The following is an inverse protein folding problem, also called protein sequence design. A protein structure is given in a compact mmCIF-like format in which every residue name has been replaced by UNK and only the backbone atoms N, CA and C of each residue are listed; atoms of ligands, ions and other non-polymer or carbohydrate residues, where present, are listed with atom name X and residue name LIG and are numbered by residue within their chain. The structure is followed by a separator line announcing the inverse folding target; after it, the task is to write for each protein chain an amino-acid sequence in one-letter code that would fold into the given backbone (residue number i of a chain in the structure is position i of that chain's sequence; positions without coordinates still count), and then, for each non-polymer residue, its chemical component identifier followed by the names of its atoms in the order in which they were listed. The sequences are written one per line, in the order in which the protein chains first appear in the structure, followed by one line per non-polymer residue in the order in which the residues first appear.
data_IF_451476185060
#
_entry.id   IF_451476185060
#
_cell.length_a   1.000
_cell.length_b   1.000
_cell.length_c   1.000
_cell.angle_alpha   90.00
_cell.angle_beta   90.00
_cell.angle_gamma   90.00
#
_symmetry.space_group_name_H-M   'P 1'
#
loop_
_entity.id
_entity.type
_entity.pdbx_description
1 polymer ?
#
# COMPACT_ATOMS: atom_id res chain seq x y z
N UNK A 1 -13.71 -26.83 -59.71
CA UNK A 1 -15.01 -25.30 -60.12
C UNK A 1 -15.00 -24.12 -58.99
N UNK A 2 -14.03 -22.77 -59.17
CA UNK A 2 -14.50 -21.91 -58.78
C UNK A 2 -15.79 -21.32 -58.99
N UNK A 3 -16.81 -20.67 -58.38
CA UNK A 3 -16.77 -19.01 -58.65
C UNK A 3 -16.76 -18.35 -56.84
N UNK A 4 -15.81 -16.89 -56.29
CA UNK A 4 -15.37 -16.15 -57.34
C UNK A 4 -16.99 -14.91 -57.01
N UNK A 5 -16.95 -14.43 -55.96
CA UNK A 5 -17.36 -12.76 -56.16
C UNK A 5 -17.94 -12.30 -54.99
N UNK A 6 -18.24 -10.65 -54.43
CA UNK A 6 -18.89 -10.04 -53.64
C UNK A 6 -18.45 -10.30 -52.43
N UNK A 7 -17.21 -8.88 -51.72
CA UNK A 7 -17.13 -7.89 -52.04
C UNK A 7 -18.16 -7.06 -51.02
N UNK A 8 -17.48 -6.20 -49.89
CA UNK A 8 -18.60 -5.28 -49.48
C UNK A 8 -19.45 -5.25 -48.29
N UNK A 9 -18.98 -4.73 -46.89
CA UNK A 9 -19.38 -4.42 -46.04
C UNK A 9 -18.45 -4.06 -45.04
N UNK A 10 -18.62 -2.70 -44.77
CA UNK A 10 -17.87 -1.47 -44.27
C UNK A 10 -17.46 -1.32 -42.71
N UNK A 11 -16.69 -0.67 -42.28
CA UNK A 11 -16.00 0.04 -40.73
C UNK A 11 -16.85 -0.82 -39.55
N UNK A 12 -15.47 -1.23 -38.41
CA UNK A 12 -15.91 -1.05 -37.36
C UNK A 12 -14.29 -0.67 -36.66
N UNK A 13 -13.76 0.46 -36.74
CA UNK A 13 -12.64 1.24 -36.06
C UNK A 13 -13.06 0.35 -34.60
N UNK A 14 -11.41 -0.40 -34.32
CA UNK A 14 -11.91 -0.76 -32.44
C UNK A 14 -10.30 -0.21 -32.07
N UNK A 15 -10.33 1.30 -31.91
CA UNK A 15 -8.67 1.38 -31.16
C UNK A 15 -8.24 0.84 -29.99
N UNK A 16 -6.86 0.53 -30.51
CA UNK A 16 -5.77 0.15 -29.39
C UNK A 16 -5.66 0.50 -28.52
N UNK A 17 -5.91 0.39 -26.98
CA UNK A 17 -5.31 0.89 -25.71
C UNK A 17 -4.14 -0.24 -25.53
N UNK A 18 -2.64 0.27 -25.92
CA UNK A 18 -1.56 -0.42 -24.95
C UNK A 18 -1.35 0.17 -24.46
N UNK A 19 -1.56 0.04 -22.89
CA UNK A 19 -1.37 0.72 -21.10
C UNK A 19 0.32 0.21 -21.06
N UNK A 20 1.36 1.16 -21.49
CA UNK A 20 2.56 1.53 -21.10
C UNK A 20 2.67 1.32 -20.03
N UNK A 21 2.71 0.77 -19.40
CA UNK A 21 3.06 0.82 -17.55
C UNK A 21 4.78 1.44 -17.35
N UNK A 22 4.85 2.90 -17.01
CA UNK A 22 6.08 3.24 -16.61
C UNK A 22 6.67 2.33 -15.75
N UNK A 23 7.85 2.28 -15.70
CA UNK A 23 9.15 1.95 -14.63
C UNK A 23 9.54 2.51 -14.18
N UNK A 24 10.32 3.08 -13.01
CA UNK A 24 10.76 4.62 -12.64
C UNK A 24 11.87 5.08 -12.43
N UNK A 25 12.90 4.49 -13.89
CA UNK A 25 13.57 4.70 -14.31
C UNK A 25 13.86 5.80 -15.78
N UNK A 26 12.52 6.19 -15.99
CA UNK A 26 12.07 7.49 -17.21
C UNK A 26 12.02 8.61 -16.78
N UNK A 27 11.96 9.32 -15.43
CA UNK A 27 12.08 10.34 -14.49
C UNK A 27 13.13 11.23 -14.89
N UNK A 28 14.53 11.02 -14.99
CA UNK A 28 15.40 11.09 -14.70
C UNK A 28 16.13 11.94 -15.99
N UNK A 29 15.51 12.30 -17.21
CA UNK A 29 16.11 12.62 -18.56
C UNK A 29 15.02 13.91 -19.13
N UNK A 30 14.28 14.53 -18.56
CA UNK A 30 12.90 15.32 -19.07
C UNK A 30 13.97 16.86 -18.32
N UNK A 31 14.98 16.77 -17.42
CA UNK A 31 15.40 18.08 -16.68
C UNK A 31 16.66 18.96 -18.24
N UNK A 32 17.28 17.94 -18.85
CA UNK A 32 18.11 18.79 -19.78
C UNK A 32 18.33 18.86 -20.94
N UNK A 33 17.31 18.55 -21.94
CA UNK A 33 16.53 19.13 -22.97
C UNK A 33 15.71 20.33 -23.15
N UNK A 34 14.80 20.97 -21.95
CA UNK A 34 14.44 21.99 -21.41
C UNK A 34 15.72 23.39 -22.11
N UNK A 35 16.74 23.39 -21.07
CA UNK A 35 18.08 23.93 -20.85
C UNK A 35 18.35 23.98 -22.26
N UNK A 36 18.70 23.59 -23.12
CA UNK A 36 19.47 23.56 -24.44
C UNK A 36 18.59 24.82 -26.01
N UNK A 37 17.66 24.89 -25.95
CA UNK A 37 16.49 25.30 -27.25
C UNK A 37 16.17 27.02 -27.16
N UNK A 38 16.65 27.61 -26.12
CA UNK A 38 16.51 29.22 -26.14
C UNK A 38 17.32 30.10 -26.04
N UNK A 39 18.37 30.29 -26.95
CA UNK A 39 19.35 31.52 -27.11
C UNK A 39 18.15 32.74 -28.46
N UNK A 40 17.80 33.33 -28.14
CA UNK A 40 17.25 34.70 -28.65
C UNK A 40 18.41 35.60 -28.82
N UNK A 41 18.82 35.62 -29.93
CA UNK A 41 19.88 36.66 -30.01
C UNK A 41 19.39 38.08 -29.89
N UNK A 42 20.10 39.05 -28.97
CA UNK A 42 20.20 40.42 -29.56
C UNK A 42 19.80 40.98 -30.47
N UNK A 43 18.65 42.24 -30.92
CA UNK A 43 19.06 43.52 -31.63
C UNK A 43 18.84 44.53 -30.15
N UNK A 44 19.58 45.17 -30.76
CA UNK A 44 19.46 46.85 -29.90
C UNK A 44 18.24 47.82 -30.25
N UNK A 45 17.47 48.30 -29.89
CA UNK A 45 17.07 49.77 -29.52
C UNK A 45 16.34 50.00 -28.35
N UNK A 46 16.46 51.48 -27.43
CA UNK A 46 15.15 52.20 -26.78
C UNK A 46 14.59 51.85 -25.92
N UNK A 47 15.74 51.51 -24.75
CA UNK A 47 14.98 51.68 -23.32
C UNK A 47 15.58 53.00 -23.06
N UNK A 48 14.08 53.81 -22.37
CA UNK A 48 14.35 54.62 -21.29
C UNK A 48 13.07 55.52 -21.06
N UNK A 49 11.87 54.78 -21.66
CA UNK A 49 10.81 55.63 -21.27
C UNK A 49 9.57 54.72 -20.52
N UNK A 50 9.58 53.32 -20.66
CA UNK A 50 8.77 52.65 -20.29
C UNK A 50 8.76 52.07 -18.85
N UNK A 51 9.90 51.89 -18.75
CA UNK A 51 10.10 51.33 -17.27
C UNK A 51 9.56 51.70 -15.81
N UNK A 52 9.39 53.24 -16.04
CA UNK A 52 8.88 53.76 -15.08
C UNK A 52 7.33 53.77 -14.92
N UNK A 53 6.59 53.28 -16.17
CA UNK A 53 4.77 53.13 -16.26
C UNK A 53 4.66 51.22 -15.87
N UNK A 54 5.63 50.52 -16.17
CA UNK A 54 5.38 48.81 -15.64
C UNK A 54 5.88 48.81 -14.32
N UNK A 55 6.29 49.74 -13.45
CA UNK A 55 6.46 49.96 -12.42
C UNK A 55 5.41 50.10 -11.37
N UNK A 56 4.59 51.27 -12.14
CA UNK A 56 3.64 52.26 -11.46
C UNK A 56 2.42 50.83 -12.11
N UNK A 57 2.19 50.47 -12.56
CA UNK A 57 1.58 49.12 -13.05
C UNK A 57 1.25 47.73 -12.77
N UNK A 58 2.38 47.52 -12.32
CA UNK A 58 3.43 46.13 -10.85
C UNK A 58 2.66 46.51 -9.35
N UNK A 59 3.25 47.96 -9.44
CA UNK A 59 2.79 48.27 -7.99
C UNK A 59 0.94 48.42 -8.40
N UNK A 60 0.16 49.26 -8.69
CA UNK A 60 -1.27 49.23 -9.00
C UNK A 60 -1.90 47.43 -9.17
N UNK A 61 -0.88 46.37 -9.17
CA UNK A 61 -1.11 45.00 -9.54
C UNK A 61 -1.35 44.29 -7.97
N UNK A 62 -0.15 45.08 -7.18
CA UNK A 62 0.01 44.46 -5.79
C UNK A 62 -0.29 44.91 -4.65
N UNK A 63 -0.26 46.31 -5.23
CA UNK A 63 -1.19 47.72 -4.40
C UNK A 63 -2.55 47.71 -4.86
N UNK A 64 -2.77 47.00 -5.66
CA UNK A 64 -4.45 46.25 -5.33
C UNK A 64 -4.27 45.41 -4.24
N UNK A 65 -4.59 45.78 -2.79
CA UNK A 65 -4.91 45.01 -1.91
C UNK A 65 -6.44 45.30 -1.79
N UNK A 66 -6.97 43.61 -2.48
CA UNK A 66 -8.49 43.35 -2.13
C UNK A 66 -9.28 44.17 -1.50
N UNK A 67 -9.95 45.18 -1.41
CA UNK A 67 -10.79 45.74 -0.75
C UNK A 67 -11.38 45.45 0.23
N UNK A 68 -10.38 45.66 1.75
CA UNK A 68 -11.39 45.01 3.13
C UNK A 68 -12.20 45.77 2.82
N UNK A 69 -14.02 44.96 2.74
CA UNK A 69 -15.11 44.82 2.33
C UNK A 69 -15.44 45.89 3.38
N UNK A 70 -15.85 47.36 3.28
CA UNK A 70 -16.11 48.14 4.53
C UNK A 70 -17.51 48.26 4.62
N UNK A 71 -18.55 47.06 3.96
CA UNK A 71 -20.15 46.95 4.10
C UNK A 71 -19.93 46.10 4.83
N UNK A 72 -20.64 46.02 6.08
CA UNK A 72 -21.06 45.09 7.04
C UNK A 72 -21.32 43.51 6.24
N UNK A 73 -21.93 43.24 5.16
CA UNK A 73 -21.95 42.31 4.58
C UNK A 73 -21.06 41.64 3.65
N UNK A 74 -20.16 42.67 3.27
CA UNK A 74 -18.55 41.97 2.75
C UNK A 74 -17.89 41.03 4.41
N UNK A 75 -18.03 42.03 5.20
CA UNK A 75 -16.81 41.37 6.08
C UNK A 75 -17.42 39.82 6.69
N UNK A 76 -18.97 39.91 6.47
CA UNK A 76 -19.76 38.61 6.73
C UNK A 76 -19.39 37.74 6.01
N UNK A 77 -19.32 38.18 4.44
CA UNK A 77 -18.86 36.84 3.41
C UNK A 77 -17.88 36.22 3.42
N UNK A 78 -16.76 37.32 3.40
CA UNK A 78 -15.18 37.01 3.69
C UNK A 78 -14.94 36.10 4.79
N UNK A 79 -15.53 36.42 6.33
CA UNK A 79 -15.65 35.49 7.79
C UNK A 79 -16.27 34.01 7.48
N UNK A 80 -17.70 34.32 6.71
CA UNK A 80 -17.98 33.53 6.33
C UNK A 80 -17.29 32.03 5.68
N UNK A 81 -16.68 32.75 4.37
CA UNK A 81 -15.93 31.46 3.06
C UNK A 81 -14.82 31.07 4.08
N UNK A 82 -14.25 31.77 5.21
CA UNK A 82 -13.13 31.32 5.80
C UNK A 82 -13.59 30.05 7.05
N UNK A 83 -14.71 30.66 7.59
CA UNK A 83 -15.29 29.48 8.53
C UNK A 83 -15.83 27.97 7.59
N UNK A 84 -16.50 28.63 6.23
CA UNK A 84 -16.41 27.40 5.92
C UNK A 84 -15.35 26.36 5.46
N UNK A 85 -14.46 26.90 5.02
CA UNK A 85 -13.12 26.06 4.69
C UNK A 85 -12.72 25.60 6.21
N UNK A 86 -12.57 25.87 7.87
CA UNK A 86 -12.23 25.44 8.99
C UNK A 86 -13.17 24.27 9.02
N UNK A 87 -14.62 24.90 8.69
CA UNK A 87 -15.78 23.37 9.34
C UNK A 87 -15.67 22.17 8.33
N UNK A 88 -15.33 22.29 6.88
CA UNK A 88 -15.09 21.33 6.20
C UNK A 88 -14.22 20.73 6.39
N UNK A 89 -12.83 21.30 7.09
CA UNK A 89 -11.73 20.40 7.18
C UNK A 89 -12.47 19.69 8.14
N UNK A 90 -13.07 20.02 9.19
CA UNK A 90 -13.20 19.27 11.20
C UNK A 90 -14.02 18.35 10.75
N UNK A 91 -15.10 18.79 9.54
CA UNK A 91 -15.60 17.45 9.44
C UNK A 91 -15.42 16.48 8.67
N UNK A 92 -14.11 17.03 7.34
CA UNK A 92 -13.11 16.17 6.66
C UNK A 92 -12.52 15.24 7.85
N UNK A 93 -11.82 15.67 8.75
CA UNK A 93 -11.38 14.95 9.52
C UNK A 93 -11.94 13.91 10.53
N UNK A 94 -12.92 14.52 11.12
CA UNK A 94 -13.62 13.70 12.00
C UNK A 94 -14.43 12.16 11.13
N UNK A 95 -15.41 12.54 9.84
CA UNK A 95 -15.40 10.75 8.90
C UNK A 95 -14.47 10.49 9.06
N UNK A 96 -13.21 10.77 8.35
CA UNK A 96 -11.24 9.91 8.09
C UNK A 96 -11.13 9.26 9.20
N UNK A 97 -11.47 9.94 10.44
CA UNK A 97 -11.34 9.85 11.98
C UNK A 97 -11.88 8.54 12.51
N UNK A 98 -13.23 8.80 12.47
CA UNK A 98 -14.46 7.55 12.19
C UNK A 98 -13.91 6.26 11.44
N UNK A 99 -13.83 6.73 10.38
CA UNK A 99 -13.70 5.26 9.61
C UNK A 99 -12.55 4.81 10.16
N UNK A 100 -11.34 5.50 10.27
CA UNK A 100 -10.25 4.83 11.18
C UNK A 100 -10.51 3.64 11.97
N UNK A 101 -11.33 4.32 12.99
CA UNK A 101 -11.81 3.55 14.26
C UNK A 101 -12.49 2.40 13.83
N UNK A 102 -13.31 2.60 13.20
CA UNK A 102 -14.34 1.05 12.65
C UNK A 102 -13.34 0.23 12.11
N UNK A 103 -12.45 0.22 11.39
CA UNK A 103 -11.31 -0.38 10.58
C UNK A 103 -10.62 -1.04 11.36
N UNK A 104 -9.66 -0.35 12.21
CA UNK A 104 -8.60 -0.50 13.42
C UNK A 104 -9.19 -2.04 14.03
N UNK A 105 -10.55 -1.54 14.37
CA UNK A 105 -11.20 -2.78 15.48
C UNK A 105 -11.85 -3.93 14.41
N UNK A 106 -11.24 -4.09 13.36
CA UNK A 106 -11.76 -5.41 12.45
C UNK A 106 -9.96 -5.94 12.05
N UNK A 107 -9.69 -5.05 11.49
CA UNK A 107 -8.09 -5.58 11.29
C UNK A 107 -7.15 -5.71 12.48
N UNK A 108 -7.42 -5.22 13.56
CA UNK A 108 -6.33 -5.29 14.26
C UNK A 108 -7.14 -6.88 15.35
N UNK A 109 -8.43 -7.05 15.27
CA UNK A 109 -8.84 -8.29 15.44
C UNK A 109 -7.72 -10.01 15.55
N UNK A 110 -7.50 -10.82 17.11
CA UNK A 110 -6.79 -11.52 17.19
C UNK A 110 -6.67 -12.87 16.14
N UNK A 111 -7.95 -12.79 14.93
CA UNK A 111 -8.61 -13.17 14.13
C UNK A 111 -7.60 -13.42 13.04
N UNK A 112 -6.59 -12.54 12.77
CA UNK A 112 -5.68 -12.60 11.74
C UNK A 112 -4.06 -13.32 11.76
N UNK A 113 -4.35 -13.84 10.30
CA UNK A 113 -3.19 -15.41 9.97
C UNK A 113 -1.69 -14.49 10.54
N UNK A 114 -2.08 -13.49 10.22
CA UNK A 114 -0.33 -12.71 10.32
C UNK A 114 -0.12 -12.67 12.22
N UNK A 115 -0.97 -12.28 12.90
CA UNK A 115 -0.57 -12.40 14.47
C UNK A 115 -0.50 -13.88 14.65
N UNK A 116 -0.90 -14.75 13.95
CA UNK A 116 -1.01 -16.35 14.38
C UNK A 116 0.29 -16.46 13.95
N UNK A 117 0.57 -16.54 12.69
CA UNK A 117 2.12 -16.72 12.54
C UNK A 117 2.93 -16.43 13.21
N UNK A 118 3.06 -14.55 14.02
CA UNK A 118 4.19 -14.05 14.46
C UNK A 118 4.14 -15.03 15.97
N UNK A 119 2.97 -15.16 16.64
CA UNK A 119 2.83 -15.85 17.52
C UNK A 119 3.75 -17.01 17.75
N UNK A 120 3.51 -18.02 16.81
CA UNK A 120 3.68 -18.67 16.50
C UNK A 120 5.57 -19.05 16.05
N UNK A 121 5.45 -17.69 15.12
CA UNK A 121 7.41 -18.02 15.27
C UNK A 121 8.00 -17.55 16.16
N UNK A 122 7.78 -16.76 17.17
CA UNK A 122 8.32 -16.46 18.37
C UNK A 122 7.94 -17.58 19.47
N UNK A 123 7.35 -18.90 19.44
CA UNK A 123 7.37 -19.96 20.25
C UNK A 123 8.20 -20.89 19.48
N UNK A 124 8.29 -20.94 18.27
CA UNK A 124 9.69 -21.54 17.90
C UNK A 124 11.05 -21.18 17.99
N UNK A 125 11.14 -19.76 18.40
CA UNK A 125 12.27 -19.39 18.39
C UNK A 125 12.56 -18.93 20.16
N UNK A 126 12.17 -19.32 21.31
CA UNK A 126 11.67 -19.68 22.36
C UNK A 126 12.55 -20.91 22.64
N UNK A 127 11.75 -21.56 21.92
CA UNK A 127 12.22 -23.82 22.29
C UNK A 127 13.66 -23.97 21.78
N UNK A 128 14.00 -24.15 23.02
CA UNK A 128 15.39 -25.07 22.64
C UNK A 128 15.64 -26.36 22.20
N UNK A 129 14.50 -27.07 21.85
CA UNK A 129 14.74 -28.03 20.94
C UNK A 129 14.53 -27.81 19.35
N UNK A 130 13.62 -26.45 19.20
CA UNK A 130 14.02 -25.63 18.05
C UNK A 130 14.98 -25.30 16.88
N UNK A 131 16.15 -24.34 18.24
CA UNK A 131 16.88 -24.07 18.64
C UNK A 131 18.26 -25.11 18.30
N UNK A 132 18.18 -26.19 18.45
CA UNK A 132 18.88 -27.49 18.34
C UNK A 132 18.88 -28.04 16.74
N UNK A 133 18.08 -27.75 16.35
CA UNK A 133 17.07 -28.59 15.15
C UNK A 133 18.17 -27.37 13.66
N UNK A 134 17.44 -25.99 14.18
CA UNK A 134 17.65 -25.02 12.85
C UNK A 134 18.34 -24.01 13.58
N UNK A 135 19.33 -24.08 14.66
CA UNK A 135 20.35 -23.13 15.19
C UNK A 135 20.11 -22.04 15.66
N UNK A 136 21.01 -21.29 15.99
CA UNK A 136 20.31 -19.89 17.33
C UNK A 136 19.70 -18.74 16.32
N UNK A 137 20.21 -19.09 14.92
CA UNK A 137 19.33 -17.52 14.14
C UNK A 137 18.12 -18.89 13.21
N UNK A 138 16.83 -17.76 13.58
CA UNK A 138 15.15 -18.63 13.02
C UNK A 138 14.88 -17.65 11.96
N UNK A 139 14.89 -17.71 10.97
CA UNK A 139 13.84 -16.67 10.12
C UNK A 139 12.66 -17.71 9.90
N UNK A 140 11.68 -16.82 9.85
CA UNK A 140 10.25 -17.41 8.94
C UNK A 140 9.99 -16.63 8.16
N UNK A 141 9.19 -17.52 7.14
CA UNK A 141 8.23 -16.60 5.55
C UNK A 141 7.60 -17.67 5.39
N UNK A 142 6.72 -16.75 4.74
CA UNK A 142 5.09 -17.24 4.01
C UNK A 142 5.32 -18.14 2.89
N UNK A 143 4.60 -18.19 2.46
CA UNK A 143 4.71 -19.00 0.99
C UNK A 143 5.20 -18.62 -0.28
N UNK A 144 6.19 -19.71 -0.71
CA UNK A 144 6.76 -18.86 -2.35
C UNK A 144 5.63 -18.75 -2.83
N UNK A 145 5.48 -17.45 -3.59
CA UNK A 145 4.65 -17.71 -5.11
C UNK A 145 5.65 -18.18 -6.02
N UNK A 146 5.04 -18.39 -7.21
CA UNK A 146 5.61 -18.89 -8.62
C UNK A 146 6.99 -17.97 -9.13
N UNK A 147 6.54 -16.43 -8.78
CA UNK A 147 7.52 -15.50 -9.32
C UNK A 147 8.93 -15.50 -8.18
N UNK A 148 8.85 -16.34 -6.59
CA UNK A 148 10.07 -16.58 -5.58
C UNK A 148 9.79 -14.94 -4.51
N UNK A 149 8.10 -14.63 -4.29
CA UNK A 149 8.04 -13.60 -3.62
C UNK A 149 7.39 -14.34 -2.41
N UNK A 150 7.72 -13.97 -1.19
CA UNK A 150 7.26 -14.59 -0.01
C UNK A 150 6.32 -13.81 1.21
N UNK A 151 5.37 -13.05 0.65
CA UNK A 151 4.70 -12.10 1.35
C UNK A 151 3.55 -12.65 1.81
N UNK A 152 2.58 -13.50 1.14
CA UNK A 152 1.65 -14.15 2.15
C UNK A 152 1.88 -15.80 2.88
N UNK A 153 1.34 -16.02 4.43
CA UNK A 153 1.36 -16.88 5.02
C UNK A 153 -0.02 -17.55 4.50
N UNK A 154 0.37 -18.88 4.32
CA UNK A 154 -0.99 -20.12 3.98
C UNK A 154 -1.12 -20.01 5.19
N UNK A 155 -2.81 -19.83 4.57
CA UNK A 155 -4.06 -20.28 5.99
C UNK A 155 -5.28 -20.65 5.68
N UNK A 156 -5.34 -21.51 6.34
CA UNK A 156 -6.74 -21.67 5.78
C UNK A 156 -8.17 -21.70 7.18
N UNK A 157 -8.56 -20.42 6.92
CA UNK A 157 -10.03 -20.58 8.19
C UNK A 157 -11.18 -21.66 7.91
N UNK A 158 -11.48 -21.82 8.35
CA UNK A 158 -12.33 -22.99 8.86
C UNK A 158 -13.19 -23.63 10.00
N UNK A 159 -15.02 -23.70 9.91
CA UNK A 159 -15.40 -23.94 11.26
C UNK A 159 -15.35 -25.83 11.17
N UNK A 160 -15.02 -26.50 12.39
CA UNK A 160 -15.61 -27.59 12.64
C UNK A 160 -16.12 -27.85 14.25
N UNK A 161 -17.37 -28.34 14.55
CA UNK A 161 -17.64 -28.79 15.47
C UNK A 161 -18.44 -27.48 16.28
N UNK A 162 -18.66 -26.56 15.33
CA UNK A 162 -19.19 -25.28 15.81
C UNK A 162 -18.18 -24.19 16.25
N UNK A 163 -16.87 -24.31 16.08
CA UNK A 163 -15.91 -23.96 16.97
C UNK A 163 -15.25 -23.14 15.24
N UNK A 164 -14.59 -21.93 14.82
CA UNK A 164 -13.92 -21.44 14.11
C UNK A 164 -12.42 -21.47 14.61
N UNK A 165 -12.27 -22.24 13.45
CA UNK A 165 -10.39 -22.73 13.49
C UNK A 165 -9.63 -21.96 12.21
N UNK A 166 -8.19 -21.75 12.46
CA UNK A 166 -6.94 -21.50 11.85
C UNK A 166 -6.33 -21.99 11.68
N UNK A 167 -6.10 -22.24 10.67
CA UNK A 167 -4.54 -23.26 10.71
C UNK A 167 -3.74 -22.07 10.04
N UNK A 168 -2.59 -21.77 10.13
CA UNK A 168 -1.68 -21.47 9.37
C UNK A 168 -0.46 -21.90 9.17
N UNK A 169 0.11 -22.32 7.55
CA UNK A 169 1.18 -22.69 7.40
C UNK A 169 2.39 -22.30 7.15
N UNK A 170 4.22 -22.19 7.62
CA UNK A 170 4.73 -21.45 7.23
C UNK A 170 5.94 -22.07 7.29
N UNK A 171 7.15 -21.40 6.37
CA UNK A 171 8.17 -22.07 6.57
C UNK A 171 9.74 -21.50 7.43
N UNK A 172 10.14 -22.25 7.97
CA UNK A 172 11.46 -22.14 8.97
C UNK A 172 12.26 -22.61 8.09
N UNK A 173 13.55 -21.18 7.87
CA UNK A 173 15.01 -21.61 8.40
C UNK A 173 15.90 -21.32 9.03
N UNK A 174 16.50 -22.18 9.49
CA UNK A 174 17.48 -21.26 10.08
C UNK A 174 19.38 -22.08 9.92
N UNK A 175 20.00 -21.58 10.13
CA UNK A 175 21.45 -21.72 10.20
C UNK A 175 21.72 -23.29 9.64
N UNK A 176 21.30 -23.97 10.44
CA UNK A 176 21.47 -25.61 10.27
C UNK A 176 20.67 -26.30 9.36
N UNK A 177 19.58 -26.18 8.99
CA UNK A 177 18.33 -26.94 8.50
C UNK A 177 17.39 -25.90 8.22
N UNK A 178 16.01 -25.95 7.04
CA UNK A 178 14.95 -25.89 6.92
C UNK A 178 13.97 -26.39 6.99
N UNK A 179 12.55 -25.90 7.16
CA UNK A 179 11.30 -26.63 8.12
C UNK A 179 10.36 -26.03 7.53
N UNK A 180 9.33 -26.99 7.82
CA UNK A 180 7.77 -26.10 8.10
C UNK A 180 6.91 -26.40 9.13
N UNK A 181 6.66 -25.06 9.56
CA UNK A 181 5.79 -24.96 10.84
C UNK A 181 4.10 -25.02 10.87
N UNK A 182 3.58 -25.71 11.29
CA UNK A 182 2.31 -25.75 11.25
C UNK A 182 1.56 -25.46 12.51
N UNK A 183 0.79 -24.66 12.89
CA UNK A 183 -0.48 -23.75 13.86
C UNK A 183 -1.24 -24.12 13.67
N UNK A 184 -2.11 -24.63 14.45
CA UNK A 184 -3.92 -24.39 14.40
C UNK A 184 -4.16 -23.57 15.99
N UNK A 185 -5.02 -22.56 15.57
CA UNK A 185 -6.02 -21.71 16.94
C UNK A 185 -7.23 -22.26 16.79
N UNK A 186 -8.01 -22.63 17.54
CA UNK A 186 -9.41 -22.15 17.28
C UNK A 186 -10.18 -21.43 19.20
N UNK A 187 -11.48 -20.96 18.09
CA UNK A 187 -11.46 -19.78 19.38
C UNK A 187 -12.81 -20.64 20.17
N UNK A 188 -12.31 -20.26 21.70
CA UNK A 188 -13.66 -20.87 22.35
C UNK A 188 -13.64 -19.86 23.40
N UNK A 189 -15.18 -19.73 23.85
CA UNK A 189 -15.47 -18.94 24.71
C UNK A 189 -15.09 -17.28 24.05
N UNK A 190 -15.03 -16.49 23.17
CA UNK A 190 -14.62 -15.74 22.06
C UNK A 190 -13.51 -15.82 22.09
N UNK A 191 -12.33 -16.45 23.16
CA UNK A 191 -10.66 -16.60 23.02
C UNK A 191 -10.15 -17.42 21.83
N UNK A 192 -8.83 -16.48 21.43
CA UNK A 192 -8.16 -17.52 20.14
C UNK A 192 -7.30 -18.84 21.34
N UNK A 193 -7.49 -19.70 21.47
CA UNK A 193 -6.22 -20.98 22.18
C UNK A 193 -5.52 -21.80 21.01
N UNK A 194 -4.19 -22.32 21.39
CA UNK A 194 -3.82 -22.93 20.26
C UNK A 194 -4.29 -24.48 20.69
N UNK A 195 -4.51 -24.80 19.29
CA UNK A 195 -5.07 -26.31 19.33
C UNK A 195 -3.70 -27.14 19.26
N UNK A 196 -2.47 -27.07 18.04
CA UNK A 196 -1.47 -27.55 18.02
C UNK A 196 -0.36 -26.48 17.29
N UNK A 197 0.64 -26.44 17.83
CA UNK A 197 2.32 -26.20 17.31
C UNK A 197 2.88 -27.21 16.76
N UNK A 198 3.53 -27.53 15.93
CA UNK A 198 4.72 -28.59 15.33
C UNK A 198 5.26 -27.67 14.25
N UNK A 199 6.76 -28.28 14.21
CA UNK A 199 7.69 -28.05 13.34
C UNK A 199 8.34 -28.89 12.78
N UNK A 200 8.56 -29.64 11.20
CA UNK A 200 8.92 -30.53 10.51
C UNK A 200 10.10 -30.44 9.66
N UNK A 201 10.94 -30.68 10.02
CA UNK A 201 12.32 -30.18 9.15
C UNK A 201 12.47 -31.03 7.90
N UNK A 202 12.39 -30.37 6.86
CA UNK A 202 12.29 -30.91 5.40
C UNK A 202 13.89 -31.91 4.81
N UNK A 203 15.04 -31.58 5.51
CA UNK A 203 16.17 -32.83 5.55
C UNK A 203 15.43 -33.67 5.81
N UNK A 204 16.33 -35.40 5.07
CA UNK A 204 15.56 -36.72 5.66
C UNK A 204 17.00 -37.65 6.40
N UNK A 205 16.19 -37.86 7.04
CA UNK A 205 15.49 -38.29 7.81
C UNK A 205 14.25 -37.13 8.09
N UNK A 206 12.82 -37.17 8.05
CA UNK A 206 12.41 -36.04 8.30
C UNK A 206 11.82 -36.04 10.31
N UNK A 207 12.71 -35.18 10.84
CA UNK A 207 12.16 -35.04 11.91
C UNK A 207 11.00 -33.99 12.28
N UNK A 208 10.42 -34.39 13.03
CA UNK A 208 8.85 -33.63 13.61
C UNK A 208 9.16 -33.40 15.38
N UNK A 209 8.96 -32.18 15.52
CA UNK A 209 8.78 -31.80 17.00
C UNK A 209 7.21 -31.12 17.14
N UNK A 210 6.87 -31.44 18.15
CA UNK A 210 5.73 -30.58 18.14
C UNK A 210 5.82 -30.04 20.13
N UNK A 211 5.51 -28.95 19.82
CA UNK A 211 5.37 -27.77 21.16
C UNK A 211 4.66 -27.38 21.61
N UNK A 212 3.36 -27.72 21.21
CA UNK A 212 1.82 -27.53 21.61
C UNK A 212 0.95 -28.36 21.12
N UNK A 213 0.59 -29.42 21.79
CA UNK A 213 -0.51 -30.59 21.69
C UNK A 213 -1.55 -30.65 22.58
N UNK A 214 -2.91 -29.70 22.55
CA UNK A 214 -3.95 -29.64 23.09
C UNK A 214 -5.19 -30.15 22.01
N UNK A 215 -5.36 -31.24 21.06
CA UNK A 215 -6.01 -32.07 20.75
C UNK A 215 -6.59 -33.42 20.81
#
# INVERSE_FOLDING_TARGET
MSPLSKLLLQNSCRNVVKSYFLTPSQFRCFSRTLAALETPKKPESSQKQEHALQRSILEDVLLTEKPKPTTFGGKVAEKASNTFMYTAVVVGVGLIGAFVYVLAGEFFAQDSPQTIFNKALSLVREDGRCQDMFGPSIAGFGEETARGRRRHVAHHKYEKDGMQRIRVLFHVKGDRDEGIAQAEMEQRDGDWQWRFLYVETKRRPKTTHVLIDNR
#
